data_IF_797485785412
#
_entry.id   IF_797485785412
#
_cell.length_a   1.000
_cell.length_b   1.000
_cell.length_c   1.000
_cell.angle_alpha   90.00
_cell.angle_beta   90.00
_cell.angle_gamma   90.00
#
_symmetry.space_group_name_H-M   'P 1'
#
loop_
_entity.id
_entity.type
_entity.pdbx_description
1 polymer ?
#
# COMPACT_ATOMS: atom_id res chain seq x y z
N UNK A 1 -15.06 -2.66 -12.58
CA UNK A 1 -14.61 -2.00 -11.49
C UNK A 1 -14.80 -3.18 -10.27
N UNK A 2 -13.62 -3.11 -9.34
CA UNK A 2 -14.11 -4.34 -8.28
C UNK A 2 -15.14 -3.21 -7.06
N UNK A 3 -16.24 -3.97 -6.79
CA UNK A 3 -17.01 -3.03 -5.52
C UNK A 3 -16.18 -3.60 -4.38
N UNK A 4 -15.66 -2.38 -3.60
CA UNK A 4 -15.45 -2.31 -2.16
C UNK A 4 -15.65 -1.82 -1.31
N UNK A 5 -14.73 -1.31 -0.10
CA UNK A 5 -15.19 0.11 0.46
C UNK A 5 -14.90 1.17 0.84
N UNK A 6 -14.14 1.44 -0.65
CA UNK A 6 -13.88 3.30 -1.40
C UNK A 6 -14.89 3.04 -2.25
N UNK A 7 -15.26 4.64 -2.70
CA UNK A 7 -16.13 4.82 -3.80
C UNK A 7 -14.59 4.98 -4.84
N UNK A 8 -13.25 4.89 -4.33
CA UNK A 8 -12.12 5.22 -5.47
C UNK A 8 -10.83 4.88 -4.85
N UNK A 9 -10.79 3.59 -6.07
CA UNK A 9 -8.80 3.16 -5.31
C UNK A 9 -7.93 3.14 -6.18
N UNK A 10 -6.61 4.08 -6.56
CA UNK A 10 -5.59 3.70 -7.20
C UNK A 10 -4.38 3.58 -6.27
N UNK A 11 -3.56 2.76 -6.64
CA UNK A 11 -2.98 2.06 -5.76
C UNK A 11 -1.51 1.93 -6.98
N UNK A 12 -0.67 2.71 -7.15
CA UNK A 12 0.92 2.84 -8.37
C UNK A 12 2.23 2.68 -7.30
N UNK A 13 2.74 1.78 -8.30
CA UNK A 13 4.06 1.13 -7.93
C UNK A 13 5.28 1.77 -8.74
N UNK A 14 5.84 2.54 -8.17
CA UNK A 14 6.89 3.07 -9.01
C UNK A 14 8.39 2.57 -8.77
N UNK A 15 8.91 2.08 -9.67
CA UNK A 15 10.62 1.84 -9.30
C UNK A 15 11.30 2.76 -10.18
N UNK A 16 12.21 3.06 -9.61
CA UNK A 16 13.79 4.15 -10.06
C UNK A 16 14.85 3.05 -9.79
N UNK A 17 15.80 2.94 -10.44
CA UNK A 17 17.06 2.25 -10.77
C UNK A 17 17.67 3.43 -10.10
N UNK A 18 18.62 2.59 -8.90
CA UNK A 18 19.55 3.29 -7.54
C UNK A 18 20.88 2.83 -7.70
N UNK A 19 22.13 3.86 -7.32
CA UNK A 19 23.11 2.71 -7.26
C UNK A 19 23.36 1.53 -6.84
N UNK A 20 22.80 1.38 -5.50
CA UNK A 20 22.46 0.11 -4.42
C UNK A 20 21.56 -0.50 -4.84
N UNK A 21 20.43 -0.38 -5.56
CA UNK A 21 19.08 -1.38 -5.37
C UNK A 21 17.96 -0.76 -6.45
N UNK A 22 17.16 -1.22 -5.86
CA UNK A 22 15.78 -0.22 -7.05
C UNK A 22 15.14 0.80 -5.21
N UNK A 23 14.83 1.60 -5.67
CA UNK A 23 14.00 2.61 -4.97
C UNK A 23 12.48 2.69 -5.49
N UNK A 24 11.52 1.56 -4.43
CA UNK A 24 10.29 1.73 -4.70
C UNK A 24 9.31 2.89 -3.92
N UNK A 25 8.39 3.21 -4.74
CA UNK A 25 7.84 4.44 -4.19
C UNK A 25 6.31 3.74 -4.17
N UNK A 26 4.81 3.67 -2.94
CA UNK A 26 3.98 3.75 -3.72
C UNK A 26 3.00 5.10 -3.35
N UNK A 27 2.45 5.19 -4.22
CA UNK A 27 1.18 6.58 -4.55
C UNK A 27 0.14 5.60 -4.24
N UNK A 28 -0.51 6.28 -3.00
CA UNK A 28 -2.00 5.82 -2.72
C UNK A 28 -2.89 7.08 -3.02
N UNK A 29 -4.53 7.17 -3.73
CA UNK A 29 -5.18 7.98 -3.91
C UNK A 29 -6.17 7.53 -4.03
N UNK A 30 -6.85 7.74 -3.05
CA UNK A 30 -8.65 6.92 -2.16
C UNK A 30 -9.91 7.78 -2.38
N UNK A 31 -10.78 7.61 -2.34
CA UNK A 31 -12.15 8.38 -1.50
C UNK A 31 -13.01 7.20 -1.19
N UNK A 32 -13.39 7.98 -0.19
CA UNK A 32 -14.53 7.05 0.72
C UNK A 32 -15.85 7.31 -0.14
N UNK A 33 -16.83 6.22 -0.20
CA UNK A 33 -18.25 6.55 0.03
C UNK A 33 -19.05 7.25 1.02
N UNK A 34 -19.39 8.36 1.09
CA UNK A 34 -19.83 9.20 1.98
C UNK A 34 -21.50 8.73 2.15
N UNK A 35 -21.86 7.62 3.22
CA UNK A 35 -23.17 8.17 3.89
C UNK A 35 -23.13 7.93 5.55
N UNK A 36 -22.21 7.72 5.95
CA UNK A 36 -22.67 7.10 7.48
C UNK A 36 -21.53 7.58 8.46
N UNK A 37 -20.04 7.95 8.17
CA UNK A 37 -18.85 8.07 8.84
C UNK A 37 -19.18 9.36 9.92
N UNK A 38 -19.95 9.01 10.95
CA UNK A 38 -20.19 10.38 11.81
C UNK A 38 -18.60 10.90 12.49
N UNK A 39 -17.87 11.96 11.62
CA UNK A 39 -17.29 13.34 12.31
C UNK A 39 -15.99 12.47 12.24
N UNK A 40 -14.90 13.39 11.58
CA UNK A 40 -13.53 13.85 11.75
C UNK A 40 -12.16 12.95 12.44
N UNK A 41 -12.84 12.33 13.90
CA UNK A 41 -11.91 11.62 14.27
C UNK A 41 -11.37 9.99 13.39
N UNK A 42 -12.60 9.24 12.85
CA UNK A 42 -12.05 8.30 11.84
C UNK A 42 -11.37 8.33 10.90
N UNK A 43 -10.64 9.61 10.23
CA UNK A 43 -10.33 10.24 9.33
C UNK A 43 -8.56 10.33 10.03
N UNK A 44 -8.25 10.77 11.18
CA UNK A 44 -6.78 10.21 11.49
C UNK A 44 -6.86 9.09 11.62
N UNK A 45 -7.59 8.49 12.40
CA UNK A 45 -7.74 6.85 12.50
C UNK A 45 -7.02 5.99 11.65
N UNK A 46 -8.07 6.16 10.59
CA UNK A 46 -7.92 5.61 9.29
C UNK A 46 -6.67 5.85 8.48
N UNK A 47 -6.41 6.96 8.10
CA UNK A 47 -4.72 7.79 7.77
C UNK A 47 -4.20 7.20 8.63
N UNK A 48 -4.02 6.76 9.67
CA UNK A 48 -2.89 6.25 10.44
C UNK A 48 -3.05 4.59 10.46
N UNK A 49 -4.35 4.19 10.18
CA UNK A 49 -4.20 2.55 9.90
C UNK A 49 -3.85 2.74 8.46
N UNK A 50 -4.18 3.39 7.33
CA UNK A 50 -3.60 2.96 6.41
C UNK A 50 -2.05 2.79 5.56
N UNK A 51 -1.51 4.60 6.75
CA UNK A 51 -0.16 4.52 7.00
C UNK A 51 0.82 3.44 7.35
N UNK A 52 -0.13 2.91 8.40
CA UNK A 52 0.73 1.46 8.98
C UNK A 52 0.69 0.60 8.16
N UNK A 53 -0.17 0.17 7.68
CA UNK A 53 -0.70 -0.99 6.53
C UNK A 53 0.19 -0.77 5.77
N UNK A 54 0.27 0.27 5.01
CA UNK A 54 1.60 0.71 3.70
C UNK A 54 2.62 0.34 4.37
N UNK A 55 2.81 0.91 5.01
CA UNK A 55 4.41 0.59 5.72
C UNK A 55 4.81 -0.60 5.95
N UNK A 56 3.95 -1.61 6.47
CA UNK A 56 4.13 -2.77 6.58
C UNK A 56 3.85 -3.65 5.68
N UNK A 57 3.50 -3.30 4.79
CA UNK A 57 3.51 -3.73 3.38
C UNK A 57 4.65 -3.35 2.45
N UNK A 58 4.99 -2.18 2.57
CA UNK A 58 6.29 -1.70 1.84
C UNK A 58 8.11 -2.48 2.72
N UNK A 59 7.60 -2.93 3.92
CA UNK A 59 8.47 -3.58 4.44
C UNK A 59 8.66 -5.30 4.35
N UNK A 60 7.60 -5.62 4.24
CA UNK A 60 7.76 -7.15 3.50
C UNK A 60 7.81 -7.43 2.57
N UNK A 61 7.84 -6.64 1.37
CA UNK A 61 7.99 -6.20 -0.27
C UNK A 61 9.52 -6.46 0.25
N UNK A 62 10.15 -5.14 0.72
CA UNK A 62 11.75 -4.96 1.02
C UNK A 62 12.10 -6.44 1.09
N UNK A 63 11.58 -6.89 2.17
CA UNK A 63 12.19 -7.94 2.93
C UNK A 63 12.26 -9.31 2.03
N UNK A 64 11.13 -9.55 0.92
CA UNK A 64 10.95 -10.60 0.02
C UNK A 64 11.70 -10.23 -0.74
N UNK A 65 12.00 -9.25 -1.38
CA UNK A 65 13.19 -8.87 -2.49
C UNK A 65 14.10 -8.71 -2.23
N UNK A 66 15.03 -8.16 -0.93
CA UNK A 66 16.10 -8.72 -0.64
C UNK A 66 16.18 -9.46 0.10
N UNK A 67 15.90 -10.79 0.26
CA UNK A 67 16.21 -11.77 0.75
C UNK A 67 15.94 -13.03 -0.10
N UNK A 68 16.45 -14.26 0.48
CA UNK A 68 16.03 -15.36 -1.05
C UNK A 68 14.79 -15.57 -0.64
N UNK A 69 13.52 -14.89 0.09
CA UNK A 69 12.20 -15.52 -0.11
C UNK A 69 11.04 -15.21 -0.83
N UNK A 70 11.29 -14.63 -1.48
CA UNK A 70 10.92 -14.14 -3.12
C UNK A 70 11.02 -16.10 -4.30
N UNK A 71 12.26 -16.48 -4.30
CA UNK A 71 12.38 -17.82 -4.21
C UNK A 71 11.05 -18.55 -4.11
N UNK A 72 10.16 -18.42 -2.97
CA UNK A 72 9.24 -19.59 -2.90
C UNK A 72 7.96 -18.91 -3.38
N UNK A 73 8.06 -17.83 -3.53
CA UNK A 73 6.63 -17.12 -4.58
C UNK A 73 6.86 -17.52 -6.35
N UNK A 74 7.91 -17.22 -6.64
CA UNK A 74 8.25 -17.41 -8.00
C UNK A 74 8.93 -19.42 -8.67
N UNK A 75 8.74 -20.24 -7.38
CA UNK A 75 8.98 -21.60 -8.01
C UNK A 75 7.40 -22.03 -8.22
N UNK A 76 6.13 -21.33 -8.50
CA UNK A 76 5.36 -22.03 -9.15
C UNK A 76 4.89 -22.22 -10.46
#
# INVERSE_FOLDING_TARGET
MIKGAFKSFKHEHHFENQPNGTLMTDYFDYQFPLGFLGKIADSLFLKKYMTDLLAKRNFTIKEFAESDKWKQILQN
#
